data_IF_549196655195
#
_entry.id   IF_549196655195
#
_cell.length_a   1.000
_cell.length_b   1.000
_cell.length_c   1.000
_cell.angle_alpha   90.00
_cell.angle_beta   90.00
_cell.angle_gamma   90.00
#
_symmetry.space_group_name_H-M   'P 1'
#
loop_
_entity.id
_entity.type
_entity.pdbx_description
1 polymer ?
#
# COMPACT_ATOMS: atom_id res chain seq x y z
N UNK A 1 -15.49 -7.61 13.47
CA UNK A 1 -15.19 -7.10 12.66
C UNK A 1 -13.43 -6.33 13.32
N UNK A 2 -12.34 -6.99 12.86
CA UNK A 2 -10.96 -6.04 13.18
C UNK A 2 -11.08 -4.64 12.16
N UNK A 3 -10.94 -3.79 12.93
CA UNK A 3 -10.86 -1.98 11.77
C UNK A 3 -9.47 -2.89 11.42
N UNK A 4 -9.17 -2.35 10.25
CA UNK A 4 -7.90 -2.10 9.57
C UNK A 4 -6.78 -1.52 10.49
N UNK A 5 -5.79 -2.50 10.82
CA UNK A 5 -4.85 -1.24 11.57
C UNK A 5 -4.32 -0.23 10.21
N UNK A 6 -4.27 0.69 10.55
CA UNK A 6 -3.98 1.51 9.20
C UNK A 6 -3.07 2.80 9.50
N UNK A 7 -1.39 2.30 9.51
CA UNK A 7 -0.68 2.20 9.63
C UNK A 7 -0.24 4.04 8.97
N UNK A 8 0.78 4.66 9.56
CA UNK A 8 1.18 6.25 9.26
C UNK A 8 1.70 6.16 7.46
N UNK A 9 2.67 5.13 7.18
CA UNK A 9 2.74 4.59 6.13
C UNK A 9 1.87 4.58 4.85
N UNK A 10 0.19 4.16 5.04
CA UNK A 10 -0.60 3.65 4.43
C UNK A 10 -1.44 5.28 4.23
N UNK A 11 -1.11 5.84 5.54
CA UNK A 11 -2.29 7.38 5.13
C UNK A 11 -0.96 7.70 4.17
N UNK A 12 0.36 8.19 4.44
CA UNK A 12 1.03 8.52 3.43
C UNK A 12 1.04 8.35 1.97
N UNK A 13 0.96 6.76 1.96
CA UNK A 13 1.11 6.48 0.36
C UNK A 13 -0.87 6.76 0.04
N UNK A 14 -1.67 6.49 0.72
CA UNK A 14 -2.73 7.27 0.37
C UNK A 14 -2.82 8.78 -0.30
N UNK A 15 -1.98 9.56 0.75
CA UNK A 15 -1.84 10.97 0.45
C UNK A 15 -1.19 11.37 -1.12
N UNK A 16 -0.53 10.41 -1.21
CA UNK A 16 0.65 10.84 -2.59
C UNK A 16 -0.97 10.12 -3.88
N UNK A 17 -1.39 8.91 -3.35
CA UNK A 17 -2.70 8.22 -4.42
C UNK A 17 -3.29 9.19 -4.62
N UNK A 18 -3.94 9.91 -4.01
CA UNK A 18 -4.99 11.03 -4.47
C UNK A 18 -4.41 12.03 -4.71
N UNK A 19 -3.12 12.31 -4.99
CA UNK A 19 -2.60 13.56 -5.45
C UNK A 19 -2.77 14.85 -4.69
N UNK A 20 -3.04 14.53 -3.43
CA UNK A 20 -3.48 15.81 -2.87
C UNK A 20 -2.22 16.97 -3.27
N UNK A 21 -2.54 18.22 -3.27
CA UNK A 21 -1.52 19.08 -3.48
C UNK A 21 -1.05 20.18 -1.78
N UNK A 22 -1.72 19.63 -0.86
CA UNK A 22 -1.60 19.82 0.32
C UNK A 22 -0.08 19.16 0.86
N UNK A 23 0.53 19.55 1.53
CA UNK A 23 1.87 19.31 2.02
C UNK A 23 0.98 18.22 3.37
N UNK A 24 2.45 16.85 3.19
CA UNK A 24 1.47 16.05 4.38
C UNK A 24 2.06 16.43 5.32
N UNK A 25 2.56 17.24 5.49
CA UNK A 25 3.06 17.33 7.48
C UNK A 25 1.92 19.09 7.38
N UNK A 26 1.26 19.53 6.90
CA UNK A 26 0.19 20.98 7.02
C UNK A 26 -0.90 20.40 6.70
N UNK A 27 -1.47 19.31 6.76
CA UNK A 27 -2.74 18.73 6.42
C UNK A 27 -3.07 19.48 7.32
N UNK A 28 -4.90 19.81 7.36
CA UNK A 28 -5.83 20.00 8.48
C UNK A 28 -5.81 18.76 8.86
N UNK A 29 -6.52 18.87 9.91
CA UNK A 29 -7.22 17.71 10.98
C UNK A 29 -8.50 17.10 9.96
N UNK A 30 -9.05 17.35 9.86
CA UNK A 30 -10.40 17.04 9.22
C UNK A 30 -10.26 16.35 7.84
N UNK A 31 -8.64 17.08 7.11
CA UNK A 31 -8.06 16.42 5.81
C UNK A 31 -7.48 15.38 6.01
N UNK A 32 -6.91 15.05 6.93
CA UNK A 32 -6.06 14.16 7.60
C UNK A 32 -6.77 12.90 8.12
N UNK A 33 -8.07 13.39 8.89
CA UNK A 33 -9.24 12.36 8.39
C UNK A 33 -9.72 11.37 7.49
N UNK A 34 -10.38 12.78 6.80
CA UNK A 34 -10.59 12.09 5.08
C UNK A 34 -9.62 11.03 4.62
N UNK A 35 -8.58 11.09 4.83
CA UNK A 35 -7.42 10.40 3.88
C UNK A 35 -6.90 9.09 4.94
N UNK A 36 -7.08 9.14 5.87
CA UNK A 36 -7.44 8.16 6.74
C UNK A 36 -8.68 6.67 6.70
N UNK A 37 -9.88 7.96 6.62
CA UNK A 37 -11.02 6.75 5.93
C UNK A 37 -10.63 6.62 4.67
N UNK A 38 -9.97 6.94 4.05
CA UNK A 38 -9.87 6.53 2.48
C UNK A 38 -8.76 5.23 2.28
N UNK A 39 -7.39 5.39 3.18
CA UNK A 39 -7.05 4.58 4.00
C UNK A 39 -7.54 3.12 3.98
N UNK A 40 -8.42 3.24 4.78
CA UNK A 40 -9.09 2.41 5.50
C UNK A 40 -9.93 1.41 4.63
N UNK A 41 -10.53 2.39 3.21
CA UNK A 41 -11.12 1.89 2.08
C UNK A 41 -10.46 1.17 1.28
N UNK A 42 -8.99 1.62 1.21
CA UNK A 42 -8.35 0.91 0.44
C UNK A 42 -7.61 -0.31 0.94
N UNK A 43 -7.74 -0.21 1.96
CA UNK A 43 -6.88 -1.59 2.75
C UNK A 43 -6.84 -2.90 2.45
N UNK A 44 -7.85 -3.45 1.20
CA UNK A 44 -7.64 -4.77 0.61
C UNK A 44 -6.68 -4.28 -0.61
N UNK A 45 -6.39 -3.17 -0.93
CA UNK A 45 -5.38 -2.92 -1.97
C UNK A 45 -4.44 -3.01 -1.42
N UNK A 46 -3.69 -2.32 -0.40
CA UNK A 46 -2.63 -1.97 0.24
C UNK A 46 -1.65 -2.96 0.08
N UNK A 47 -2.91 -4.05 1.20
CA UNK A 47 -2.41 -5.62 1.78
C UNK A 47 -1.90 -6.62 1.01
N UNK A 48 -2.60 -6.10 -0.60
CA UNK A 48 -2.36 -6.88 -1.58
C UNK A 48 -0.42 -6.33 -1.99
N UNK A 49 -0.27 -5.30 -2.46
CA UNK A 49 0.53 -4.85 -2.76
C UNK A 49 1.58 -4.90 -1.81
N UNK A 50 1.82 -4.95 -0.72
CA UNK A 50 2.02 -5.55 0.26
C UNK A 50 2.90 -6.78 0.22
N UNK A 51 1.78 -7.41 0.12
CA UNK A 51 2.12 -9.07 0.20
C UNK A 51 2.58 -9.39 -1.29
N UNK A 52 2.92 -8.80 -2.86
CA UNK A 52 3.21 -9.09 -3.68
C UNK A 52 5.16 -8.29 -3.62
N UNK A 53 4.95 -7.08 -2.65
CA UNK A 53 6.54 -6.57 -2.51
C UNK A 53 7.21 -7.40 -1.39
N UNK A 54 6.39 -8.21 -0.85
CA UNK A 54 7.47 -9.11 0.01
C UNK A 54 7.23 -10.96 -0.11
N UNK A 55 6.81 -11.08 -1.37
CA UNK A 55 7.65 -12.30 -2.12
C UNK A 55 8.86 -11.70 -2.33
N UNK A 56 10.20 -12.28 -2.27
CA UNK A 56 11.33 -12.34 -3.09
C UNK A 56 11.15 -13.20 -4.23
N UNK A 57 10.54 -12.98 -5.34
CA UNK A 57 10.86 -13.58 -6.44
C UNK A 57 12.02 -14.51 -6.70
N UNK A 58 12.49 -15.67 -6.16
CA UNK A 58 13.06 -16.48 -6.12
C UNK A 58 13.52 -16.68 -7.79
N UNK A 59 14.06 -15.79 -8.27
CA UNK A 59 14.82 -15.76 -9.54
C UNK A 59 15.79 -16.98 -10.34
N UNK A 60 16.25 -17.96 -9.14
CA UNK A 60 16.88 -19.26 -9.32
C UNK A 60 15.92 -20.13 -9.55
N UNK A 61 14.49 -20.08 -9.31
CA UNK A 61 13.78 -21.09 -9.80
C UNK A 61 13.00 -21.09 -10.77
N UNK A 62 13.41 -20.20 -11.71
CA UNK A 62 12.87 -19.98 -13.11
C UNK A 62 13.70 -20.54 -14.11
N UNK A 63 14.88 -20.47 -13.57
CA UNK A 63 16.25 -21.25 -14.81
C UNK A 63 15.73 -22.17 -15.04
N UNK A 64 15.62 -23.32 -14.18
CA UNK A 64 15.50 -24.82 -14.31
C UNK A 64 14.90 -25.24 -15.09
N UNK A 65 13.53 -24.46 -15.39
CA UNK A 65 12.38 -25.19 -16.09
C UNK A 65 12.23 -25.56 -17.74
N UNK A 66 13.22 -24.86 -18.07
CA UNK A 66 13.21 -24.41 -19.26
C UNK A 66 13.99 -25.07 -20.46
N UNK A 67 14.69 -26.21 -20.36
CA UNK A 67 15.41 -27.03 -20.89
C UNK A 67 15.03 -28.66 -20.67
N UNK A 68 13.91 -28.98 -21.24
CA UNK A 68 13.70 -29.91 -21.68
C UNK A 68 12.80 -30.10 -22.80
N UNK A 69 13.30 -29.97 -23.62
CA UNK A 69 12.67 -30.40 -25.52
C UNK A 69 14.00 -30.77 -26.31
#
# INVERSE_FOLDING_TARGET
MGKPDITEADVRWTHRFLRLTTPYDAMPPELRAAVVAAANALAPRLRRRQRTNSDPVDLKRRAASDLDD
#
